data_IF_906526855060
#
_entry.id   IF_906526855060
#
_cell.length_a   1.000
_cell.length_b   1.000
_cell.length_c   1.000
_cell.angle_alpha   90.00
_cell.angle_beta   90.00
_cell.angle_gamma   90.00
#
_symmetry.space_group_name_H-M   'P 1'
#
loop_
_entity.id
_entity.type
_entity.pdbx_description
1 polymer ?
#
# COMPACT_ATOMS: atom_id res chain seq x y z
N UNK A 1 -22.16 3.30 36.97
CA UNK A 1 -22.29 3.97 35.61
C UNK A 1 -21.83 2.92 35.03
N UNK A 2 -22.59 2.04 33.66
CA UNK A 2 -22.46 1.71 32.85
C UNK A 2 -22.23 2.70 31.39
N UNK A 3 -20.83 3.18 31.00
CA UNK A 3 -20.59 4.48 30.23
C UNK A 3 -20.37 3.78 28.77
N UNK A 4 -20.98 3.80 27.64
CA UNK A 4 -21.08 3.79 26.26
C UNK A 4 -20.30 4.49 24.96
N UNK A 5 -19.54 4.32 24.29
CA UNK A 5 -19.03 5.13 22.98
C UNK A 5 -20.35 4.97 21.95
N UNK A 6 -20.39 5.87 21.46
CA UNK A 6 -21.32 6.11 19.70
C UNK A 6 -20.00 7.16 19.05
N UNK A 7 -19.49 6.59 18.06
CA UNK A 7 -18.55 7.20 17.63
C UNK A 7 -19.12 7.06 15.62
N UNK A 8 -19.00 8.44 14.83
CA UNK A 8 -19.50 8.00 13.73
C UNK A 8 -19.00 9.24 13.12
N UNK A 9 -18.52 8.94 11.84
CA UNK A 9 -17.89 10.08 10.82
C UNK A 9 -17.35 9.27 9.69
N UNK A 10 -17.32 10.46 8.18
CA UNK A 10 -15.97 10.34 7.30
C UNK A 10 -14.50 10.52 7.69
N UNK A 11 -13.89 9.85 8.25
CA UNK A 11 -12.62 10.56 8.85
C UNK A 11 -11.57 10.72 7.13
N UNK A 12 -10.88 11.81 6.97
CA UNK A 12 -9.57 11.93 5.82
C UNK A 12 -9.16 10.94 5.49
N UNK A 13 -9.01 10.40 4.44
CA UNK A 13 -8.21 9.89 3.45
C UNK A 13 -6.90 10.62 3.29
N UNK A 14 -5.88 10.35 4.26
CA UNK A 14 -4.48 10.60 3.60
C UNK A 14 -3.59 10.09 3.95
N UNK A 15 -2.53 8.99 3.11
CA UNK A 15 -1.76 7.93 3.37
C UNK A 15 -0.40 8.89 3.48
N UNK A 16 -0.31 10.26 3.25
CA UNK A 16 0.97 11.22 3.71
C UNK A 16 0.29 12.27 4.36
N UNK A 17 -0.25 11.11 5.70
CA UNK A 17 -0.48 12.28 6.99
C UNK A 17 0.14 13.51 7.12
N UNK A 18 -0.62 14.89 7.41
CA UNK A 18 -0.03 15.47 7.98
C UNK A 18 -0.02 15.55 9.69
N UNK A 19 -1.10 14.55 9.93
CA UNK A 19 -1.16 14.09 11.18
C UNK A 19 -0.35 14.12 11.90
N UNK A 20 0.79 13.97 12.62
CA UNK A 20 1.72 12.95 13.28
C UNK A 20 1.81 13.58 14.79
N UNK A 21 0.62 13.81 15.53
CA UNK A 21 0.51 14.02 16.61
C UNK A 21 1.30 12.54 17.10
N UNK A 22 2.31 12.82 18.47
CA UNK A 22 3.15 12.12 19.02
C UNK A 22 1.65 10.65 19.82
N UNK A 23 0.54 11.68 20.41
CA UNK A 23 -0.80 10.62 20.76
C UNK A 23 -1.03 9.46 19.38
N UNK A 24 -1.61 10.12 17.96
CA UNK A 24 -1.99 9.12 17.04
C UNK A 24 -1.01 8.32 16.63
N UNK A 25 0.27 7.95 17.10
CA UNK A 25 1.53 7.35 16.88
C UNK A 25 1.71 6.25 17.65
N UNK A 26 1.79 6.91 18.94
CA UNK A 26 1.58 5.63 19.96
C UNK A 26 0.46 5.01 20.04
N UNK A 27 -0.84 5.52 19.80
CA UNK A 27 -2.03 4.65 19.61
C UNK A 27 -2.28 3.56 18.67
N UNK A 28 -1.58 3.79 17.74
CA UNK A 28 -1.23 2.88 16.80
C UNK A 28 -0.31 1.84 17.08
N UNK A 29 0.30 2.10 18.20
CA UNK A 29 1.71 1.40 18.16
C UNK A 29 1.35 0.98 19.83
N UNK A 30 0.20 0.70 20.39
CA UNK A 30 -0.59 0.35 21.49
C UNK A 30 0.05 0.57 22.70
N UNK A 31 -0.02 2.28 22.87
CA UNK A 31 0.30 3.19 23.80
C UNK A 31 -0.57 4.18 23.59
N UNK A 32 -1.73 4.25 25.04
CA UNK A 32 -2.46 5.18 25.00
C UNK A 32 -1.93 6.77 25.91
N UNK A 33 -2.48 7.47 26.39
CA UNK A 33 -1.67 8.98 27.13
C UNK A 33 -1.12 8.46 28.20
N UNK A 34 -1.58 7.59 28.96
CA UNK A 34 -1.50 7.18 30.26
C UNK A 34 0.29 6.58 30.38
N UNK A 35 0.47 5.69 29.05
CA UNK A 35 1.39 4.94 28.76
C UNK A 35 0.85 3.69 28.71
N UNK A 36 -0.55 3.39 28.99
CA UNK A 36 -0.59 2.18 29.84
C UNK A 36 -0.67 1.07 28.30
N UNK A 37 -1.17 -0.23 27.67
CA UNK A 37 -0.40 -0.96 27.03
C UNK A 37 -2.55 -1.07 26.19
N UNK A 38 -2.59 -0.95 25.06
CA UNK A 38 -3.69 -1.32 24.73
C UNK A 38 -3.58 -1.49 23.31
N UNK A 39 -4.68 -2.32 22.53
CA UNK A 39 -4.69 -2.73 21.66
C UNK A 39 -3.57 -1.89 19.90
N UNK A 40 -2.94 -2.80 19.45
CA UNK A 40 -1.57 -2.17 18.04
C UNK A 40 -1.83 -3.18 17.07
N UNK A 41 -2.41 -1.78 16.43
CA UNK A 41 -2.20 -1.95 15.12
C UNK A 41 -0.83 -2.78 13.77
N UNK A 42 -0.22 -2.47 14.70
CA UNK A 42 1.39 -3.05 14.71
C UNK A 42 1.53 -4.49 14.45
N UNK A 43 0.64 -5.01 15.48
CA UNK A 43 0.87 -6.35 15.90
C UNK A 43 -0.08 -7.36 15.60
N UNK A 44 -0.09 -8.51 15.69
CA UNK A 44 -0.98 -9.86 15.40
C UNK A 44 -0.84 -10.84 16.10
N UNK A 45 -1.46 -11.07 17.04
CA UNK A 45 -0.75 -12.33 17.99
C UNK A 45 0.07 -12.13 18.98
N UNK A 46 0.32 -10.85 19.40
CA UNK A 46 1.19 -10.42 20.50
C UNK A 46 2.75 -10.09 19.23
N UNK A 47 2.75 -10.52 18.10
CA UNK A 47 4.04 -10.55 17.54
C UNK A 47 3.83 -8.96 16.82
N UNK A 48 4.95 -8.26 16.51
CA UNK A 48 5.37 -7.53 15.25
C UNK A 48 4.91 -7.62 13.77
N UNK A 49 4.11 -6.74 13.22
CA UNK A 49 4.29 -7.15 11.56
C UNK A 49 5.74 -6.66 11.15
N UNK A 50 6.77 -8.40 10.38
CA UNK A 50 7.09 -7.79 9.62
C UNK A 50 7.77 -7.23 8.67
N UNK A 51 6.91 -6.80 7.91
CA UNK A 51 6.89 -6.10 6.61
C UNK A 51 7.43 -4.80 6.82
N UNK A 52 7.81 -4.04 5.60
CA UNK A 52 9.12 -3.44 6.06
C UNK A 52 8.12 -1.81 5.71
N UNK A 53 6.88 -1.87 4.98
CA UNK A 53 5.94 -0.83 4.65
C UNK A 53 4.66 -1.31 5.07
N UNK A 54 4.03 -0.04 5.90
CA UNK A 54 3.02 -0.27 5.78
C UNK A 54 2.15 1.25 5.39
N UNK A 55 0.78 0.73 5.44
CA UNK A 55 -0.50 2.18 5.62
C UNK A 55 -0.86 2.46 6.70
N UNK A 56 -0.54 1.89 8.05
CA UNK A 56 -1.75 1.92 8.78
C UNK A 56 -1.14 3.17 9.37
N UNK A 57 -0.55 4.25 8.86
CA UNK A 57 0.02 5.82 9.05
C UNK A 57 -1.20 6.74 8.41
N UNK A 58 -1.90 6.23 6.97
CA UNK A 58 -3.33 7.03 6.73
C UNK A 58 -4.22 7.39 8.19
N UNK A 59 -4.79 8.58 7.32
CA UNK A 59 -5.62 9.34 8.82
C UNK A 59 -6.58 8.63 8.81
N UNK A 60 -7.62 8.21 8.29
CA UNK A 60 -8.84 7.11 8.39
C UNK A 60 -8.19 5.98 9.43
N UNK A 61 -7.04 5.39 9.18
CA UNK A 61 -6.61 4.54 10.45
C UNK A 61 -6.73 5.29 11.84
N UNK A 62 -5.96 6.11 11.65
CA UNK A 62 -5.61 7.03 13.10
C UNK A 62 -7.02 6.84 13.72
N UNK A 63 -7.91 7.85 12.54
CA UNK A 63 -9.19 8.08 13.27
C UNK A 63 -9.92 6.63 13.82
N UNK A 64 -10.08 5.60 12.80
CA UNK A 64 -10.53 4.22 13.46
C UNK A 64 -9.40 3.75 14.48
N UNK A 65 -8.67 3.94 15.00
CA UNK A 65 -7.45 3.25 16.14
C UNK A 65 -8.24 4.07 17.23
N UNK A 66 -8.70 5.62 17.25
CA UNK A 66 -9.13 7.05 18.01
C UNK A 66 -10.28 6.10 18.48
N UNK A 67 -11.18 5.78 17.79
CA UNK A 67 -12.30 5.18 18.14
C UNK A 67 -12.62 3.92 18.39
N UNK A 68 -11.41 3.00 18.00
CA UNK A 68 -11.47 1.46 18.98
C UNK A 68 -11.22 1.74 19.74
N UNK A 69 -10.49 2.97 20.49
CA UNK A 69 -9.88 3.05 21.75
C UNK A 69 -10.65 3.70 22.87
N UNK A 70 -11.79 4.58 22.39
CA UNK A 70 -12.77 5.10 22.74
C UNK A 70 -13.75 3.41 23.33
N UNK A 71 -14.14 2.37 22.47
CA UNK A 71 -14.92 1.88 22.41
C UNK A 71 -14.36 0.62 23.53
N UNK A 72 -13.22 0.23 23.48
CA UNK A 72 -12.28 -0.91 23.84
C UNK A 72 -12.18 -0.62 25.32
N UNK A 73 -11.73 0.69 25.81
CA UNK A 73 -11.64 1.05 27.25
C UNK A 73 -13.48 1.43 27.92
N UNK A 74 -14.47 1.40 26.98
CA UNK A 74 -15.73 1.51 27.68
C UNK A 74 -16.27 0.01 27.82
N UNK A 75 -15.40 -0.82 27.23
CA UNK A 75 -16.04 -2.42 27.03
C UNK A 75 -17.40 -2.38 26.50
N UNK A 76 -18.23 -1.11 25.99
CA UNK A 76 -19.17 -0.96 25.20
C UNK A 76 -19.29 0.17 24.02
N UNK A 77 -19.93 -0.16 23.02
CA UNK A 77 -20.52 1.03 21.72
C UNK A 77 -20.42 0.59 20.46
N UNK A 78 -20.59 1.45 19.93
CA UNK A 78 -20.90 1.24 18.59
C UNK A 78 -20.14 2.36 17.71
N UNK A 79 -19.41 1.99 16.63
CA UNK A 79 -18.77 2.98 15.66
C UNK A 79 -19.69 2.66 14.49
N UNK A 80 -19.54 4.02 13.49
CA UNK A 80 -20.11 4.24 12.40
C UNK A 80 -19.51 5.02 11.24
N UNK A 81 -18.63 4.21 10.37
CA UNK A 81 -17.59 4.98 9.83
C UNK A 81 -17.91 4.71 7.90
N UNK A 82 -17.44 5.98 7.17
CA UNK A 82 -17.05 6.04 5.94
C UNK A 82 -15.84 5.80 5.68
N UNK A 83 -15.14 5.05 5.18
CA UNK A 83 -13.56 4.82 4.81
C UNK A 83 -12.99 4.66 3.75
N UNK A 84 -11.88 4.42 3.12
CA UNK A 84 -11.24 3.94 2.24
C UNK A 84 -11.46 2.16 2.42
N UNK A 85 -11.50 1.57 1.81
CA UNK A 85 -11.91 0.13 1.60
C UNK A 85 -10.47 -0.67 1.98
N UNK A 86 -9.25 0.20 1.36
CA UNK A 86 -8.25 -0.52 1.64
C UNK A 86 -7.72 -1.30 2.95
N UNK A 87 -7.95 -1.03 3.89
CA UNK A 87 -8.19 -2.35 5.22
C UNK A 87 -8.90 -3.62 5.14
N UNK A 88 -10.03 -3.56 4.32
CA UNK A 88 -10.31 -5.16 4.18
C UNK A 88 -9.79 -6.03 3.33
N UNK A 89 -8.73 -5.77 2.56
CA UNK A 89 -8.09 -6.15 1.63
C UNK A 89 -6.79 -6.48 1.57
N UNK A 90 -5.97 -5.24 2.26
CA UNK A 90 -4.27 -5.27 2.31
C UNK A 90 -3.65 -6.11 2.95
N UNK A 91 -3.05 -6.90 2.51
CA UNK A 91 -2.08 -7.71 3.11
C UNK A 91 -1.11 -7.00 4.88
N UNK A 92 -1.01 -5.87 4.14
CA UNK A 92 0.04 -5.15 5.68
C UNK A 92 -0.87 -4.59 6.96
N UNK A 93 -2.21 -5.05 6.76
CA UNK A 93 -3.28 -4.07 7.40
C UNK A 93 -3.98 -5.31 8.06
N UNK A 94 -3.04 -6.29 8.45
CA UNK A 94 -3.90 -7.77 9.29
C UNK A 94 -3.65 -7.04 10.52
N UNK A 95 -3.28 -6.26 11.19
CA UNK A 95 -3.34 -5.66 12.39
C UNK A 95 -4.35 -5.06 12.95
N UNK A 96 -5.18 -4.21 11.79
CA UNK A 96 -6.12 -3.64 11.92
C UNK A 96 -7.12 -4.39 11.87
N UNK A 97 -7.81 -5.44 11.28
CA UNK A 97 -8.99 -6.42 10.95
C UNK A 97 -8.50 -7.32 12.21
N UNK A 98 -7.43 -8.09 12.87
CA UNK A 98 -6.98 -8.72 14.07
C UNK A 98 -7.76 -8.08 15.48
N UNK A 99 -7.47 -6.91 15.34
CA UNK A 99 -7.34 -6.23 16.84
C UNK A 99 -9.01 -5.73 16.24
N UNK A 100 -9.71 -5.11 15.46
CA UNK A 100 -11.01 -4.94 15.32
C UNK A 100 -11.94 -6.28 15.66
N UNK A 101 -11.33 -7.88 15.37
CA UNK A 101 -12.25 -8.88 15.50
C UNK A 101 -11.88 -9.44 16.60
N UNK A 102 -11.23 -8.67 17.62
CA UNK A 102 -10.54 -9.04 19.06
C UNK A 102 -12.25 -8.06 19.66
N UNK A 103 -11.63 -6.95 19.26
CA UNK A 103 -12.48 -5.91 20.03
C UNK A 103 -14.29 -6.23 19.64
N UNK A 104 -14.47 -5.97 18.65
CA UNK A 104 -16.31 -6.17 18.41
C UNK A 104 -16.96 -7.24 18.16
N UNK A 105 -18.00 -7.23 18.89
CA UNK A 105 -18.96 -8.59 18.72
C UNK A 105 -19.45 -8.77 17.76
N UNK A 106 -19.81 -7.63 16.72
CA UNK A 106 -20.22 -7.78 15.75
C UNK A 106 -19.47 -6.55 14.22
N UNK A 107 -19.30 -7.13 13.29
CA UNK A 107 -18.83 -6.17 12.51
C UNK A 107 -19.52 -6.00 11.24
N UNK A 108 -20.60 -4.90 10.43
CA UNK A 108 -20.42 -5.06 9.53
C UNK A 108 -20.02 -4.22 8.77
N UNK A 109 -19.41 -4.43 6.70
CA UNK A 109 -18.74 -4.21 6.19
C UNK A 109 -19.66 -4.14 4.54
N UNK A 110 -20.01 -3.01 4.79
CA UNK A 110 -20.33 -2.79 3.16
C UNK A 110 -19.13 -1.85 1.95
N UNK A 111 -18.46 -2.66 1.52
CA UNK A 111 -17.68 -2.09 0.32
C UNK A 111 -18.28 -1.53 -0.95
N UNK A 112 -18.36 -0.58 -0.74
CA UNK A 112 -19.28 0.59 -2.35
C UNK A 112 -18.15 0.55 -3.18
N UNK A 113 -17.28 0.21 -3.80
CA UNK A 113 -15.86 -0.37 -4.42
C UNK A 113 -15.45 1.42 -4.84
N UNK A 114 -15.28 1.32 -6.32
CA UNK A 114 -15.22 2.69 -6.79
C UNK A 114 -13.54 2.94 -6.85
N UNK A 115 -13.00 2.10 -6.79
CA UNK A 115 -11.04 2.36 -6.68
C UNK A 115 -10.43 2.77 -8.12
N UNK A 116 -10.63 4.29 -8.63
CA UNK A 116 -10.51 4.28 -9.75
C UNK A 116 -8.76 4.20 -10.34
N UNK A 117 -8.22 4.26 -9.03
CA UNK A 117 -6.64 3.95 -9.18
C UNK A 117 -6.48 1.93 -9.90
N UNK A 118 -7.53 1.32 -9.11
CA UNK A 118 -7.25 -0.32 -9.83
C UNK A 118 -7.58 -0.70 -10.74
N UNK A 119 -8.81 0.63 -11.35
CA UNK A 119 -9.59 0.51 -12.44
C UNK A 119 -10.86 -0.58 -12.36
N UNK A 120 -11.44 -0.57 -11.19
CA UNK A 120 -12.32 -1.76 -10.75
C UNK A 120 -12.98 -2.04 -11.92
N UNK A 121 -13.60 -3.26 -11.84
CA UNK A 121 -14.63 -3.88 -13.01
C UNK A 121 -15.70 -4.14 -12.29
N UNK A 122 -17.10 -4.06 -12.10
CA UNK A 122 -17.72 -4.84 -11.82
C UNK A 122 -17.69 -6.28 -11.94
N UNK A 123 -18.38 -7.43 -11.61
CA UNK A 123 -18.59 -8.49 -12.36
C UNK A 123 -18.99 -8.83 -13.09
N UNK A 124 -20.27 -7.74 -13.77
CA UNK A 124 -20.63 -7.84 -15.14
C UNK A 124 -19.71 -7.46 -15.94
N UNK A 125 -18.84 -7.12 -16.13
CA UNK A 125 -17.40 -6.48 -16.84
C UNK A 125 -17.54 -4.61 -17.16
N UNK A 126 -18.58 -4.18 -16.45
CA UNK A 126 -18.74 -2.56 -16.53
C UNK A 126 -17.81 -1.97 -15.67
N UNK A 127 -17.55 -0.75 -15.73
CA UNK A 127 -16.82 0.23 -14.78
C UNK A 127 -17.91 0.87 -13.78
N UNK A 128 -17.07 0.58 -12.69
CA UNK A 128 -17.72 0.94 -11.38
C UNK A 128 -16.88 1.84 -10.97
N UNK A 129 -18.07 2.56 -10.38
CA UNK A 129 -17.99 4.33 -10.04
C UNK A 129 -17.90 3.91 -8.80
N UNK A 130 -17.05 5.40 -7.95
CA UNK A 130 -17.17 5.39 -6.80
C UNK A 130 -18.49 6.80 -6.54
N UNK A 131 -18.75 6.59 -4.75
CA UNK A 131 -19.63 6.61 -4.53
C UNK A 131 -19.68 8.60 -4.25
N UNK A 132 -18.04 8.52 -3.85
CA UNK A 132 -17.51 9.86 -3.65
C UNK A 132 -16.36 10.26 -4.66
N UNK A 133 -15.97 11.62 -5.14
CA UNK A 133 -15.32 12.08 -5.78
C UNK A 133 -13.41 11.97 -5.28
N UNK A 134 -13.31 10.86 -4.99
CA UNK A 134 -11.84 10.39 -4.35
C UNK A 134 -11.34 9.10 -5.32
N UNK A 135 -10.28 9.28 -5.43
CA UNK A 135 -9.91 7.94 -6.82
C UNK A 135 -9.78 6.31 -5.51
N UNK A 136 -10.19 6.17 -4.29
CA UNK A 136 -9.77 5.52 -3.49
C UNK A 136 -11.48 4.56 -3.75
N UNK A 137 -11.49 3.63 -3.18
CA UNK A 137 -12.61 3.05 -2.95
C UNK A 137 -13.21 3.25 -1.81
N UNK A 138 -14.35 3.22 -1.57
CA UNK A 138 -15.04 3.08 0.03
C UNK A 138 -15.91 2.27 0.50
N UNK A 139 -15.72 2.27 1.81
CA UNK A 139 -16.96 1.08 2.52
C UNK A 139 -17.35 1.92 3.65
N UNK A 140 -18.52 1.50 4.17
CA UNK A 140 -19.46 1.75 5.12
C UNK A 140 -18.78 0.55 6.04
N UNK A 141 -18.72 0.60 7.44
CA UNK A 141 -18.40 -0.06 8.21
C UNK A 141 -18.87 0.10 9.64
N UNK A 142 -19.81 -0.50 9.70
CA UNK A 142 -20.66 -0.19 11.25
C UNK A 142 -20.18 -1.52 11.99
N UNK A 143 -19.27 -0.95 13.52
CA UNK A 143 -19.06 -2.20 14.37
C UNK A 143 -19.82 -1.93 15.73
N UNK A 144 -19.92 -3.12 16.23
CA UNK A 144 -20.44 -2.90 17.89
C UNK A 144 -19.78 -4.14 19.00
N UNK A 145 -19.61 -3.47 20.06
CA UNK A 145 -18.91 -4.16 20.91
C UNK A 145 -20.36 -3.98 22.18
N UNK A 146 -20.76 -4.89 22.02
CA UNK A 146 -21.92 -5.29 23.50
C UNK A 146 -21.14 -5.93 24.87
N UNK A 147 -21.19 -5.25 26.09
CA UNK A 147 -20.64 -5.58 27.10
C UNK A 147 -20.52 -7.21 27.38
N UNK A 148 -21.58 -8.01 27.14
CA UNK A 148 -21.99 -9.18 27.33
C UNK A 148 -21.49 -10.44 25.92
N UNK A 149 -20.78 -9.90 25.36
CA UNK A 149 -20.21 -11.05 24.16
C UNK A 149 -19.22 -11.43 24.30
N UNK A 150 -19.43 -12.78 24.07
CA UNK A 150 -18.17 -13.69 23.93
C UNK A 150 -16.81 -13.70 23.05
N UNK A 151 -16.02 -14.48 23.09
CA UNK A 151 -14.84 -14.03 22.23
C UNK A 151 -14.84 -13.86 20.96
N UNK A 152 -15.57 -14.27 20.47
CA UNK A 152 -16.11 -14.43 18.67
C UNK A 152 -16.78 -13.07 18.36
N UNK A 153 -16.35 -12.42 17.16
CA UNK A 153 -16.77 -11.66 16.53
C UNK A 153 -17.80 -11.94 15.28
N UNK A 154 -18.93 -11.38 15.41
CA UNK A 154 -19.85 -11.63 14.26
C UNK A 154 -19.73 -10.75 13.17
N UNK A 155 -18.65 -11.90 11.77
CA UNK A 155 -18.43 -10.26 10.55
C UNK A 155 -19.29 -10.65 9.90
N UNK A 156 -19.65 -9.75 9.04
CA UNK A 156 -20.73 -9.34 7.77
C UNK A 156 -20.64 -8.80 6.73
N UNK A 157 -20.00 -9.28 5.73
CA UNK A 157 -19.81 -8.36 4.43
C UNK A 157 -20.75 -8.51 3.29
N UNK A 158 -20.75 -7.35 2.93
CA UNK A 158 -21.47 -7.22 1.71
C UNK A 158 -20.86 -6.34 0.22
N UNK A 159 -20.91 -6.37 -0.62
CA UNK A 159 -20.64 -5.50 -2.12
C UNK A 159 -21.39 -4.64 -2.36
N UNK A 160 -21.60 -3.77 -2.43
CA UNK A 160 -22.36 -2.76 -3.87
C UNK A 160 -21.58 -2.37 -5.16
N UNK A 161 -21.61 -3.04 -5.96
CA UNK A 161 -21.48 -2.60 -7.30
C UNK A 161 -22.43 -1.58 -8.10
N UNK A 162 -21.50 -0.99 -9.33
CA UNK A 162 -22.75 -0.33 -10.20
C UNK A 162 -22.13 1.22 -10.01
N UNK A 163 -23.08 1.49 -10.85
CA UNK A 163 -22.36 3.17 -11.14
C UNK A 163 -23.04 4.47 -10.04
N UNK A 164 -22.64 5.19 -9.80
CA UNK A 164 -22.76 5.65 -8.74
C UNK A 164 -24.10 6.45 -8.19
N UNK A 165 -25.38 6.46 -10.06
CA UNK A 165 -26.44 6.68 -9.03
C UNK A 165 -27.33 5.94 -8.72
N UNK A 166 -27.25 4.20 -8.84
CA UNK A 166 -27.66 3.16 -8.57
C UNK A 166 -27.33 2.68 -7.48
N UNK A 167 -25.71 3.14 -7.10
CA UNK A 167 -25.18 2.89 -5.65
C UNK A 167 -25.93 3.39 -4.57
N UNK A 168 -26.63 5.42 -4.97
CA UNK A 168 -26.72 6.35 -4.08
C UNK A 168 -28.26 5.66 -3.83
N UNK A 169 -28.50 4.89 -5.25
CA UNK A 169 -30.61 4.51 -5.34
C UNK A 169 -30.54 3.33 -4.21
N UNK A 170 -29.55 2.11 -3.95
CA UNK A 170 -29.22 1.22 -3.73
C UNK A 170 -29.40 1.58 -2.40
N UNK A 171 -28.68 2.46 -1.83
CA UNK A 171 -28.25 2.67 -0.41
C UNK A 171 -29.69 3.62 0.24
N UNK A 172 -30.53 4.58 -0.20
CA UNK A 172 -31.74 5.10 -0.19
C UNK A 172 -32.66 4.02 -0.44
N UNK A 173 -33.23 3.22 -0.98
CA UNK A 173 -34.35 2.21 -0.63
C UNK A 173 -34.28 1.42 0.54
N UNK A 174 -32.69 1.27 1.43
CA UNK A 174 -33.23 0.50 2.42
C UNK A 174 -33.63 0.91 3.64
N UNK A 175 -34.37 2.60 3.73
CA UNK A 175 -35.32 2.83 4.91
C UNK A 175 -35.59 1.16 5.23
N UNK A 176 -35.82 1.51 6.53
CA UNK A 176 -35.85 -0.05 7.61
C UNK A 176 -38.18 -0.23 7.27
N UNK A 177 -38.41 -1.59 7.06
CA UNK A 177 -40.11 -1.47 6.97
C UNK A 177 -40.28 -1.21 8.53
N UNK A 178 -41.09 -0.85 8.57
CA UNK A 178 -42.18 -0.59 10.23
C UNK A 178 -41.61 -1.06 11.66
N UNK A 179 -41.31 -2.64 11.49
CA UNK A 179 -40.87 -4.11 12.23
C UNK A 179 -39.26 -4.15 12.33
N UNK A 180 -38.48 -2.79 12.30
CA UNK A 180 -37.26 -2.52 12.77
C UNK A 180 -36.24 -3.23 11.72
N UNK A 181 -36.95 -4.42 10.89
CA UNK A 181 -35.85 -4.73 9.80
C UNK A 181 -35.03 -4.25 8.67
N UNK A 182 -33.77 -4.25 8.82
CA UNK A 182 -33.38 -3.18 7.96
C UNK A 182 -33.58 -4.50 6.44
N UNK A 183 -34.27 -4.21 5.47
CA UNK A 183 -34.83 -4.84 4.41
C UNK A 183 -33.61 -4.39 3.75
N UNK A 184 -32.23 -5.44 3.55
CA UNK A 184 -31.16 -4.46 2.97
C UNK A 184 -31.76 -5.24 1.49
N UNK A 185 -31.74 -3.94 -0.05
CA UNK A 185 -31.90 -4.08 -0.64
C UNK A 185 -31.38 -5.28 -1.87
N UNK A 186 -32.45 -5.35 -2.62
CA UNK A 186 -32.04 -6.98 -3.43
C UNK A 186 -30.17 -7.18 -3.82
N UNK A 187 -29.94 -5.88 -4.25
CA UNK A 187 -28.46 -5.86 -4.50
C UNK A 187 -27.67 -5.39 -3.51
N UNK A 188 -28.06 -5.71 -1.79
CA UNK A 188 -27.17 -6.16 -0.81
C UNK A 188 -27.42 -7.18 -0.53
N UNK A 189 -26.26 -8.49 -0.94
CA UNK A 189 -26.02 -9.49 -0.61
C UNK A 189 -24.81 -9.65 0.89
N UNK A 190 -25.46 -9.87 2.31
CA UNK A 190 -24.80 -10.17 3.52
C UNK A 190 -23.88 -11.55 3.26
N UNK A 191 -23.18 -11.85 3.58
CA UNK A 191 -22.34 -13.03 3.90
C UNK A 191 -21.21 -13.10 5.00
N UNK A 192 -21.94 -13.88 6.06
CA UNK A 192 -21.10 -14.15 7.06
C UNK A 192 -19.80 -14.79 6.68
N UNK A 193 -18.64 -14.18 7.45
CA UNK A 193 -16.92 -14.59 6.99
C UNK A 193 -16.62 -14.64 8.42
N UNK A 194 -15.57 -15.61 8.25
CA UNK A 194 -14.59 -15.67 9.69
C UNK A 194 -13.16 -15.55 9.14
N UNK A 195 -12.66 -14.64 9.07
CA UNK A 195 -11.25 -14.05 8.92
C UNK A 195 -10.38 -15.02 9.03
N UNK A 196 -9.43 -15.74 8.50
CA UNK A 196 -8.79 -16.39 8.45
C UNK A 196 -6.88 -16.06 8.39
N UNK A 197 -6.22 -16.72 9.38
CA UNK A 197 -4.48 -16.51 9.04
C UNK A 197 -4.12 -16.54 7.99
N UNK A 198 -2.94 -15.97 7.40
CA UNK A 198 -2.17 -14.87 8.10
C UNK A 198 -2.94 -13.28 7.98
N UNK A 199 -3.45 -13.37 7.22
CA UNK A 199 -3.88 -11.98 6.60
C UNK A 199 -5.00 -11.50 7.59
N UNK A 200 -6.10 -12.23 7.78
CA UNK A 200 -7.23 -12.22 8.37
C UNK A 200 -8.36 -10.81 7.46
N UNK A 201 -8.61 -11.13 5.52
CA UNK A 201 -9.16 -10.79 5.05
C UNK A 201 -10.79 -10.25 5.62
N UNK A 202 -11.06 -9.19 5.64
CA UNK A 202 -12.27 -8.70 5.47
C UNK A 202 -13.12 -9.13 4.85
N UNK A 203 -12.37 -9.26 3.21
CA UNK A 203 -13.46 -8.98 2.21
C UNK A 203 -13.34 -10.54 1.84
N UNK A 204 -14.50 -11.72 1.67
CA UNK A 204 -14.04 -13.03 1.37
C UNK A 204 -13.56 -13.36 0.29
N UNK A 205 -13.48 -12.39 -0.78
CA UNK A 205 -13.06 -12.61 -2.36
C UNK A 205 -11.46 -13.32 -2.05
N UNK A 206 -10.75 -12.94 -1.07
CA UNK A 206 -9.41 -12.90 -1.14
C UNK A 206 -8.81 -13.99 -0.36
N UNK A 207 -9.75 -15.03 0.86
CA UNK A 207 -10.13 -15.88 1.11
C UNK A 207 -10.12 -17.14 0.80
N UNK A 208 -10.24 -17.14 -0.93
CA UNK A 208 -10.64 -17.94 -1.64
C UNK A 208 -9.36 -18.88 -2.38
N UNK A 209 -8.01 -18.07 -1.74
CA UNK A 209 -6.77 -18.73 -2.21
C UNK A 209 -6.89 -20.04 -1.40
N UNK A 210 -6.82 -21.47 -2.43
CA UNK A 210 -6.91 -22.55 -1.70
C UNK A 210 -5.71 -22.98 -0.31
N UNK A 211 -5.80 -24.49 0.59
CA UNK A 211 -5.20 -24.98 1.45
C UNK A 211 -4.02 -25.36 0.91
N UNK A 212 -4.41 -25.68 -0.60
CA UNK A 212 -3.65 -26.23 -1.15
C UNK A 212 -2.36 -24.84 -1.63
N UNK A 213 -2.46 -23.95 -2.00
CA UNK A 213 -2.03 -22.82 -2.50
C UNK A 213 -0.82 -22.53 -1.55
N UNK A 214 -1.18 -22.79 -0.04
CA UNK A 214 -0.35 -21.93 0.81
C UNK A 214 0.61 -23.38 1.10
N UNK A 215 0.17 -24.47 1.11
CA UNK A 215 0.92 -25.47 0.99
C UNK A 215 2.36 -25.80 0.23
N UNK A 216 1.90 -24.67 -0.97
CA UNK A 216 3.08 -25.08 -2.36
C UNK A 216 4.15 -23.53 -1.65
N UNK A 217 5.55 -24.87 -2.03
CA UNK A 217 7.12 -24.32 -1.48
C UNK A 217 7.32 -22.50 -1.48
N UNK A 218 7.25 -21.70 -1.19
CA UNK A 218 7.35 -20.14 -1.30
C UNK A 218 8.54 -19.90 -2.10
N UNK A 219 8.78 -19.14 -3.02
CA UNK A 219 9.47 -18.82 -4.17
C UNK A 219 10.45 -18.00 -3.55
N UNK A 220 10.40 -17.57 -2.25
CA UNK A 220 11.95 -16.89 -1.99
C UNK A 220 12.39 -17.85 -1.02
N UNK A 221 11.73 -19.39 -0.44
CA UNK A 221 12.54 -20.63 0.04
C UNK A 221 13.57 -21.53 -1.14
N UNK A 222 13.11 -21.14 -2.19
CA UNK A 222 13.57 -21.93 -3.72
C UNK A 222 14.22 -20.67 -4.06
N UNK A 223 14.61 -19.91 -3.90
CA UNK A 223 15.19 -18.72 -4.33
C UNK A 223 15.81 -18.23 -3.26
N UNK A 224 16.33 -17.64 -2.37
CA UNK A 224 16.87 -17.44 -1.02
C UNK A 224 17.68 -16.25 -1.38
N UNK A 225 18.51 -16.01 -2.30
CA UNK A 225 19.05 -14.77 -3.02
C UNK A 225 17.93 -14.10 -3.90
N UNK A 226 17.04 -12.88 -3.13
CA UNK A 226 15.99 -12.79 -3.86
C UNK A 226 16.12 -11.16 -3.54
N UNK A 227 15.55 -10.49 -4.67
CA UNK A 227 15.32 -8.68 -4.11
C UNK A 227 14.52 -8.18 -5.17
N UNK A 228 13.72 -7.16 -5.06
CA UNK A 228 13.28 -5.97 -6.19
C UNK A 228 14.40 -5.26 -7.39
N UNK A 229 14.24 -5.55 -8.54
CA UNK A 229 14.52 -4.65 -9.91
C UNK A 229 16.00 -3.96 -8.62
N UNK A 230 16.85 -3.10 -9.76
CA UNK A 230 17.74 -2.07 -9.49
C UNK A 230 16.64 -0.94 -9.55
N UNK A 231 17.20 0.00 -8.85
CA UNK A 231 16.24 1.80 -9.18
C UNK A 231 17.46 2.58 -9.60
N UNK A 232 17.50 2.44 -11.05
CA UNK A 232 17.92 3.85 -11.42
C UNK A 232 17.80 5.36 -10.47
N UNK A 233 16.46 5.62 -10.06
CA UNK A 233 16.17 6.97 -9.94
C UNK A 233 16.38 8.10 -10.98
N UNK A 234 16.83 7.35 -12.15
CA UNK A 234 16.98 8.48 -13.51
C UNK A 234 17.21 7.99 -14.90
N UNK A 235 15.84 6.98 -14.98
CA UNK A 235 15.85 6.35 -15.93
C UNK A 235 15.93 6.86 -17.71
N UNK A 236 15.26 8.42 -17.62
CA UNK A 236 15.65 9.18 -18.64
C UNK A 236 17.29 9.35 -18.75
N UNK A 237 18.06 9.64 -18.18
CA UNK A 237 19.25 9.42 -18.30
C UNK A 237 19.88 8.47 -18.79
N UNK A 238 20.07 7.62 -17.51
CA UNK A 238 20.77 6.09 -17.67
C UNK A 238 20.53 5.18 -18.24
N UNK A 239 18.96 5.56 -19.24
CA UNK A 239 18.62 4.31 -20.19
C UNK A 239 18.34 4.94 -21.25
N UNK A 240 18.50 4.26 -22.20
CA UNK A 240 18.21 4.39 -23.98
C UNK A 240 17.47 3.46 -24.62
N UNK A 241 17.11 4.01 -25.62
CA UNK A 241 16.69 2.77 -26.78
C UNK A 241 17.72 2.58 -27.59
N UNK A 242 18.56 3.81 -28.00
CA UNK A 242 20.03 3.86 -28.58
C UNK A 242 21.14 3.93 -27.91
N UNK A 243 22.22 3.62 -27.99
CA UNK A 243 23.92 2.94 -27.67
C UNK A 243 24.03 4.77 -27.39
N UNK A 244 23.94 5.08 -28.91
CA UNK A 244 24.97 6.61 -29.46
C UNK A 244 24.16 7.97 -28.17
N UNK A 245 22.89 7.35 -27.82
CA UNK A 245 22.20 8.68 -26.88
C UNK A 245 22.79 8.34 -25.64
N UNK A 246 22.90 7.20 -25.50
CA UNK A 246 23.47 6.84 -24.32
C UNK A 246 24.96 7.39 -23.41
N UNK A 247 25.83 7.25 -25.12
CA UNK A 247 27.19 7.54 -24.68
C UNK A 247 26.60 8.90 -24.90
N UNK A 248 26.15 9.94 -25.91
CA UNK A 248 26.07 11.00 -25.91
C UNK A 248 26.01 11.99 -24.24
N UNK A 249 25.07 11.45 -23.59
CA UNK A 249 25.04 11.57 -22.31
C UNK A 249 26.05 11.42 -21.05
N UNK A 250 26.88 10.10 -21.36
CA UNK A 250 27.70 9.94 -20.50
C UNK A 250 28.67 10.74 -20.69
N UNK A 251 29.20 11.19 -22.20
CA UNK A 251 30.17 12.17 -22.59
C UNK A 251 29.69 13.86 -21.86
N UNK A 252 28.88 14.27 -22.05
CA UNK A 252 27.91 15.05 -21.47
C UNK A 252 28.44 15.32 -19.53
N UNK A 253 28.30 14.39 -19.05
CA UNK A 253 28.43 13.93 -17.51
C UNK A 253 29.91 13.89 -17.24
N UNK A 254 31.16 13.75 -18.21
CA UNK A 254 31.91 13.64 -17.88
C UNK A 254 32.86 15.02 -18.22
N UNK A 255 31.87 15.88 -19.03
CA UNK A 255 32.60 16.79 -19.84
C UNK A 255 32.95 17.92 -18.51
N UNK A 256 34.47 18.28 -18.51
CA UNK A 256 34.69 19.30 -17.38
C UNK A 256 34.36 20.84 -17.59
N UNK A 257 33.76 21.44 -18.87
CA UNK A 257 33.26 22.47 -19.51
C UNK A 257 32.19 22.62 -18.74
N UNK A 258 31.15 21.80 -19.24
CA UNK A 258 29.75 21.80 -18.60
C UNK A 258 29.53 21.65 -16.80
N UNK A 259 28.62 22.83 -16.49
CA UNK A 259 28.79 23.41 -15.02
C UNK A 259 27.78 22.24 -14.20
N UNK A 260 27.39 22.09 -13.10
CA UNK A 260 26.49 20.93 -12.68
C UNK A 260 24.95 21.70 -12.59
N UNK A 261 24.90 22.87 -12.69
CA UNK A 261 23.64 23.76 -13.20
C UNK A 261 23.25 23.60 -14.57
N UNK A 262 24.27 23.51 -15.52
CA UNK A 262 24.04 23.34 -17.21
C UNK A 262 23.07 21.30 -17.56
N UNK A 263 24.39 20.74 -16.63
CA UNK A 263 23.90 19.18 -16.88
C UNK A 263 22.21 19.15 -15.97
N UNK A 264 22.32 19.68 -14.72
CA UNK A 264 20.59 19.40 -14.10
C UNK A 264 19.54 20.20 -15.03
N UNK A 265 19.69 21.13 -15.70
CA UNK A 265 18.51 21.61 -16.62
C UNK A 265 18.36 21.06 -17.85
N UNK A 266 19.31 20.53 -18.12
CA UNK A 266 19.45 19.50 -19.50
C UNK A 266 19.09 17.92 -19.73
N UNK A 267 19.05 17.81 -18.24
CA UNK A 267 18.99 15.87 -18.24
C UNK A 267 18.23 15.78 -16.46
N UNK A 268 18.07 16.24 -16.02
CA UNK A 268 17.44 16.47 -14.58
C UNK A 268 16.60 17.03 -13.87
N UNK A 269 15.51 17.87 -15.10
CA UNK A 269 14.66 18.81 -14.76
C UNK A 269 13.62 18.47 -13.44
N UNK A 270 13.38 17.48 -13.47
CA UNK A 270 12.93 16.82 -12.23
C UNK A 270 13.24 16.35 -10.72
N UNK A 271 12.71 17.50 -10.06
CA UNK A 271 13.30 16.71 -8.87
C UNK A 271 12.04 16.14 -8.04
N UNK A 272 12.70 15.32 -6.96
CA UNK A 272 12.02 14.23 -6.46
C UNK A 272 11.71 14.43 -4.96
N UNK A 273 12.16 15.43 -4.79
CA UNK A 273 12.41 15.77 -2.80
C UNK A 273 12.51 17.14 -2.71
N UNK A 274 12.03 17.93 -2.71
CA UNK A 274 12.76 19.29 -1.73
C UNK A 274 13.60 19.25 -1.05
N UNK A 275 14.40 17.92 -0.68
CA UNK A 275 15.56 18.36 0.35
C UNK A 275 16.94 18.01 -0.52
N UNK A 276 16.74 17.85 -1.81
CA UNK A 276 17.90 17.79 -2.58
C UNK A 276 17.85 18.45 -3.75
N UNK A 277 18.90 19.23 -4.31
CA UNK A 277 18.99 19.37 -5.87
C UNK A 277 18.94 18.52 -6.98
N UNK A 278 18.11 19.17 -8.12
CA UNK A 278 17.52 18.64 -8.96
C UNK A 278 18.40 17.28 -9.49
N UNK A 279 18.13 15.75 -9.88
CA UNK A 279 18.56 15.01 -9.93
C UNK A 279 19.27 14.57 -8.75
N UNK A 280 19.57 14.54 -7.73
CA UNK A 280 19.96 14.36 -6.91
C UNK A 280 19.28 13.08 -5.50
N UNK A 281 19.65 12.64 -5.37
CA UNK A 281 18.47 11.07 -4.15
C UNK A 281 19.56 11.36 -2.65
N UNK A 282 18.67 10.59 -1.47
CA UNK A 282 19.69 10.36 -0.50
C UNK A 282 21.51 9.46 -1.01
N UNK A 283 20.54 8.45 -2.10
CA UNK A 283 22.33 7.76 -2.65
C UNK A 283 23.05 7.97 -3.58
N UNK A 284 22.97 9.50 -4.16
CA UNK A 284 23.42 9.70 -5.09
C UNK A 284 23.38 11.17 -5.23
N UNK A 285 24.35 11.43 -5.89
CA UNK A 285 24.66 13.17 -6.31
C UNK A 285 25.58 13.03 -7.15
N UNK A 286 25.06 14.26 -8.39
CA UNK A 286 25.48 14.63 -9.96
C UNK A 286 27.00 14.50 -9.66
N UNK A 287 27.74 15.80 -8.73
CA UNK A 287 29.10 16.11 -8.38
C UNK A 287 29.85 14.91 -8.37
N UNK A 288 29.78 13.65 -7.74
CA UNK A 288 30.59 12.77 -7.58
C UNK A 288 30.35 11.59 -8.20
N UNK A 289 29.35 11.92 -9.10
CA UNK A 289 28.90 10.69 -9.84
C UNK A 289 29.92 11.34 -11.56
N UNK A 290 29.70 12.39 -11.45
CA UNK A 290 30.78 13.14 -12.17
C UNK A 290 32.40 13.04 -12.51
N UNK A 291 32.70 13.05 -11.20
CA UNK A 291 34.15 12.72 -10.22
C UNK A 291 34.82 11.55 -11.06
N UNK A 292 33.75 10.26 -10.31
CA UNK A 292 34.43 9.21 -10.79
C UNK A 292 33.92 8.71 -12.14
N UNK A 293 33.41 9.00 -12.83
CA UNK A 293 32.93 9.19 -14.16
C UNK A 293 34.34 9.71 -15.01
N UNK A 294 35.12 10.93 -14.76
CA UNK A 294 35.78 11.17 -15.44
C UNK A 294 37.48 10.47 -15.14
N UNK A 295 37.27 9.60 -13.84
CA UNK A 295 38.25 8.44 -13.45
C UNK A 295 38.00 6.94 -13.85
N UNK A 296 37.05 7.40 -14.91
CA UNK A 296 36.61 6.12 -15.34
C UNK A 296 37.67 5.46 -16.68
N UNK A 297 38.00 4.72 -17.01
CA UNK A 297 39.79 4.78 -18.19
C UNK A 297 38.93 4.15 -19.77
N UNK A 298 37.67 3.21 -19.39
CA UNK A 298 36.77 2.98 -20.48
C UNK A 298 35.25 3.41 -20.17
N UNK A 299 34.89 4.49 -21.21
CA UNK A 299 33.74 5.11 -21.06
C UNK A 299 32.78 4.07 -21.52
N UNK A 300 33.70 3.49 -22.70
CA UNK A 300 32.69 2.52 -23.41
C UNK A 300 32.13 1.17 -23.15
N UNK A 301 32.81 0.65 -21.63
CA UNK A 301 32.17 -0.43 -20.66
C UNK A 301 31.14 -0.56 -20.31
N UNK A 302 30.50 1.09 -20.32
CA UNK A 302 29.27 1.40 -19.14
C UNK A 302 28.14 1.10 -19.94
N UNK A 303 27.82 1.12 -20.78
CA UNK A 303 26.27 1.00 -20.99
C UNK A 303 26.65 -0.78 -21.41
N UNK A 304 25.39 -1.40 -21.37
CA UNK A 304 25.10 -2.52 -21.70
C UNK A 304 23.62 -2.71 -21.60
N UNK A 305 22.96 -4.05 -22.30
CA UNK A 305 22.04 -4.45 -22.78
C UNK A 305 20.49 -4.70 -21.72
N UNK A 306 20.26 -4.34 -21.39
CA UNK A 306 18.74 -4.76 -20.36
C UNK A 306 17.61 -4.80 -20.99
N UNK A 307 16.81 -5.62 -20.20
CA UNK A 307 15.28 -6.05 -20.23
C UNK A 307 14.76 -4.39 -19.56
N UNK A 308 14.30 -3.14 -19.97
CA UNK A 308 13.71 -2.17 -19.46
C UNK A 308 12.10 -2.90 -18.70
N UNK A 309 11.20 -3.14 -19.41
CA UNK A 309 9.78 -3.74 -19.68
C UNK A 309 9.79 -5.13 -20.17
N UNK A 310 8.86 -5.82 -19.77
CA UNK A 310 8.37 -7.15 -20.78
C UNK A 310 8.79 -7.14 -22.64
N UNK A 311 9.95 -7.78 -22.91
CA UNK A 311 9.90 -7.48 -24.27
C UNK A 311 10.18 -6.23 -24.68
N UNK A 312 10.71 -5.49 -24.06
CA UNK A 312 11.41 -3.79 -24.35
C UNK A 312 12.78 -4.17 -24.21
N UNK A 313 13.85 -3.79 -25.12
CA UNK A 313 15.37 -4.34 -25.13
C UNK A 313 15.54 -3.07 -25.19
N UNK A 314 16.33 -2.12 -23.91
CA UNK A 314 17.24 -0.81 -24.06
C UNK A 314 18.95 -1.25 -23.51
N UNK A 315 19.11 0.07 -24.20
CA UNK A 315 20.36 0.26 -23.31
C UNK A 315 20.56 0.89 -21.56
N UNK A 316 21.41 0.59 -20.92
CA UNK A 316 21.43 1.32 -19.55
C UNK A 316 23.40 1.58 -19.54
N UNK A 317 23.14 2.84 -18.91
CA UNK A 317 24.64 2.92 -18.29
C UNK A 317 24.53 2.14 -16.88
N UNK A 318 25.18 1.33 -16.44
CA UNK A 318 25.70 0.58 -15.54
C UNK A 318 26.71 0.46 -14.68
N UNK A 319 26.42 1.38 -13.60
CA UNK A 319 27.75 1.35 -12.74
C UNK A 319 27.28 1.38 -11.21
N UNK A 320 27.95 0.88 -10.32
CA UNK A 320 27.10 0.66 -8.80
C UNK A 320 27.05 1.79 -8.18
N UNK A 321 27.49 2.89 -8.74
CA UNK A 321 27.95 4.93 -8.41
C UNK A 321 26.98 5.10 -9.32
N UNK A 322 26.82 4.60 -10.16
CA UNK A 322 25.21 5.68 -11.15
C UNK A 322 23.96 5.00 -10.73
N UNK A 323 23.92 3.49 -10.45
CA UNK A 323 22.49 3.39 -9.87
C UNK A 323 21.83 3.70 -8.34
N UNK A 324 20.50 4.69 -8.44
CA UNK A 324 20.53 4.67 -6.93
C UNK A 324 20.44 3.68 -5.95
N UNK A 325 19.83 2.71 -6.55
CA UNK A 325 19.61 1.25 -5.70
C UNK A 325 20.19 0.10 -6.70
N UNK A 326 21.74 -0.55 -6.70
CA UNK A 326 21.91 -1.38 -7.56
C UNK A 326 21.86 -2.66 -7.62
N UNK A 327 21.23 -2.77 -6.03
CA UNK A 327 20.73 -4.48 -5.60
C UNK A 327 22.30 -5.04 -5.89
N UNK A 328 23.53 -4.86 -5.30
CA UNK A 328 25.08 -5.68 -6.09
C UNK A 328 24.92 -7.42 -5.08
N UNK A 329 23.89 -7.54 -4.24
CA UNK A 329 23.96 -8.43 -3.63
C UNK A 329 23.13 -9.72 -4.76
N UNK A 330 22.21 -9.35 -5.47
CA UNK A 330 21.63 -10.21 -6.90
C UNK A 330 22.35 -9.52 -8.27
N UNK A 331 23.04 -8.18 -8.59
CA UNK A 331 22.94 -7.91 -9.75
C UNK A 331 24.57 -8.30 -10.33
N UNK A 332 25.48 -8.45 -8.89
CA UNK A 332 26.73 -8.96 -9.45
C UNK A 332 26.71 -10.46 -10.20
N UNK A 333 25.52 -11.02 -10.09
CA UNK A 333 25.41 -12.91 -10.56
C UNK A 333 24.61 -12.49 -11.81
N UNK A 334 24.18 -11.41 -12.27
CA UNK A 334 23.71 -11.10 -13.73
C UNK A 334 24.30 -10.32 -14.42
N UNK A 335 25.90 -9.59 -13.86
CA UNK A 335 26.86 -8.93 -14.40
C UNK A 335 27.65 -9.87 -15.20
N UNK A 336 28.55 -10.91 -13.97
CA UNK A 336 29.32 -11.32 -14.15
C UNK A 336 29.93 -12.86 -15.23
N UNK A 337 28.56 -12.95 -15.38
CA UNK A 337 27.87 -14.30 -15.69
C UNK A 337 26.95 -14.55 -16.56
N UNK A 338 27.17 -15.36 -17.88
CA UNK A 338 25.48 -15.70 -18.48
C UNK A 338 24.59 -16.05 -17.76
N UNK A 339 23.43 -15.74 -17.02
CA UNK A 339 22.47 -16.07 -16.02
C UNK A 339 20.99 -15.54 -16.33
N UNK A 340 20.15 -16.78 -15.53
CA UNK A 340 18.60 -15.75 -15.37
C UNK A 340 18.43 -15.47 -14.39
N UNK A 341 17.57 -15.43 -14.29
CA UNK A 341 16.38 -14.35 -13.70
C UNK A 341 14.76 -14.79 -13.79
N UNK A 342 14.31 -14.91 -12.13
CA UNK A 342 12.64 -15.22 -12.38
C UNK A 342 12.58 -13.52 -11.63
N UNK A 343 11.11 -13.35 -12.78
CA UNK A 343 10.77 -11.99 -12.47
C UNK A 343 9.28 -11.96 -11.92
N UNK A 344 8.46 -12.34 -10.80
CA UNK A 344 7.87 -12.04 -10.34
C UNK A 344 7.20 -10.84 -9.56
N UNK A 345 5.63 -10.72 -10.20
CA UNK A 345 5.07 -9.76 -9.58
C UNK A 345 5.35 -9.92 -7.76
N UNK A 346 5.68 -9.00 -6.67
CA UNK A 346 5.80 -8.85 -5.54
C UNK A 346 4.47 -7.92 -4.98
N UNK A 347 3.71 -9.38 -4.15
CA UNK A 347 1.87 -8.81 -3.91
C UNK A 347 2.61 -8.30 -2.56
#
# INVERSE_FOLDING_TARGET
DESFAIVIGNPPFSGLSQNRSRFAEQLLHGRDPAGDEVASYFQVNGERLAERKHWLHDDYVKFLRYAHWQIERRGAGVLGFVTNHGYLENTTMRGVRWQLARTFSRIDLLDLHGNRKKLEINPAGEIDEGVFTVDQGTAVAVMSRSPNAGANSAIRYAELWGSRLEKLTALESNDANSDGEVNSPERIQWQEHAPIAPFYFFSPRLQTESAEYWQAMKLTDVMPVNSTAAVTARDRFVVAHDMDELRTRLADLANPDLSDAVLRERYFRRTRSNRYPAGDTRGWRLSEARARLRAVSDLAAIPRPCQYRPFDRRWIAWADWLIDWPRSEIMRHMLERDNVALIARRQ
#
